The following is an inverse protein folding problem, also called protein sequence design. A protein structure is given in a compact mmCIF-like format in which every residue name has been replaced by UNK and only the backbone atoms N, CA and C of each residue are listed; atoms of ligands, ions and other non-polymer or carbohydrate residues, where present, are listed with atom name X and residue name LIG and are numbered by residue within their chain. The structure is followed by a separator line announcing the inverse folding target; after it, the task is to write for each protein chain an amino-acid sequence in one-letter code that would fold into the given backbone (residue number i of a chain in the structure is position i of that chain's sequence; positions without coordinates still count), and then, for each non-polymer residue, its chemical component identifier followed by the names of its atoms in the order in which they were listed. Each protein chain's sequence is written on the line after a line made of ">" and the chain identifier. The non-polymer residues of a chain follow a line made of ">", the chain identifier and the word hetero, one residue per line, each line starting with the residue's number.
data_IF_748897541668
#
_entry.id   IF_748897541668
#
_cell.length_a   1.000
_cell.length_b   1.000
_cell.length_c   1.000
_cell.angle_alpha   90.00
_cell.angle_beta   90.00
_cell.angle_gamma   90.00
#
_symmetry.space_group_name_H-M   'P 1'
#
loop_
_entity.id
_entity.type
_entity.pdbx_description
1 polymer ?
#
# COMPACT_ATOMS: atom_id res chain seq x y z
N UNK A 1 -15.76 -24.98 14.75
CA UNK A 1 -15.47 -23.24 15.05
C UNK A 1 -13.89 -23.25 14.23
N UNK A 2 -14.32 -22.27 13.02
CA UNK A 2 -13.02 -22.50 12.65
C UNK A 2 -12.12 -21.38 13.16
N UNK A 3 -10.22 -21.51 13.46
CA UNK A 3 -9.50 -20.57 13.94
C UNK A 3 -9.68 -19.41 13.00
N UNK A 4 -9.23 -18.43 13.23
CA UNK A 4 -9.40 -16.77 12.57
C UNK A 4 -7.79 -17.40 11.50
N UNK A 5 -7.55 -17.00 10.34
CA UNK A 5 -6.53 -17.56 9.52
C UNK A 5 -5.86 -15.84 9.10
N UNK A 6 -4.44 -16.00 8.56
CA UNK A 6 -4.11 -14.93 7.99
C UNK A 6 -3.13 -15.28 6.95
N UNK A 7 -3.14 -14.84 5.56
CA UNK A 7 -2.06 -15.12 4.77
C UNK A 7 -1.11 -13.85 4.21
N UNK A 8 -0.46 -14.04 4.29
CA UNK A 8 0.79 -12.57 4.38
C UNK A 8 1.84 -12.96 3.15
N UNK A 9 1.80 -12.32 1.67
CA UNK A 9 3.09 -12.33 0.35
C UNK A 9 3.66 -11.26 0.41
N UNK A 10 4.81 -11.62 0.01
CA UNK A 10 6.29 -10.34 0.01
C UNK A 10 6.70 -10.44 -0.91
N UNK A 11 7.04 -9.37 -1.96
CA UNK A 11 7.70 -9.52 -2.65
C UNK A 11 9.02 -8.14 -3.25
N UNK A 12 10.01 -8.89 -2.84
CA UNK A 12 11.13 -7.64 -3.29
C UNK A 12 11.09 -7.29 -4.72
N UNK A 13 11.74 -6.04 -4.74
CA UNK A 13 11.55 -5.40 -5.78
C UNK A 13 12.80 -4.65 -5.79
N UNK A 14 13.62 -4.03 -7.18
CA UNK A 14 14.64 -3.24 -6.57
C UNK A 14 15.14 -2.40 -5.31
N UNK A 15 14.22 -0.99 -5.46
CA UNK A 15 14.24 -0.64 -4.21
C UNK A 15 13.32 -0.32 -3.03
N UNK A 16 12.03 -1.13 -3.44
CA UNK A 16 11.40 -1.42 -2.80
C UNK A 16 10.50 -2.89 -3.10
N UNK A 17 9.78 -3.27 -1.99
CA UNK A 17 8.90 -4.20 -1.67
C UNK A 17 7.61 -3.66 -1.42
N UNK A 18 6.84 -5.08 -1.94
CA UNK A 18 5.35 -5.18 -1.88
C UNK A 18 5.11 -6.38 -0.98
N UNK A 19 4.03 -6.17 -0.29
CA UNK A 19 3.70 -6.91 0.29
C UNK A 19 1.75 -7.27 0.33
N UNK A 20 1.25 -8.13 0.65
CA UNK A 20 0.12 -8.32 1.09
C UNK A 20 -0.71 -9.04 2.04
N UNK A 21 -1.69 -8.71 3.01
CA UNK A 21 -1.90 -9.27 4.05
C UNK A 21 -3.22 -9.67 3.82
N UNK A 22 -3.75 -11.08 3.78
CA UNK A 22 -5.14 -11.55 3.89
C UNK A 22 -5.39 -12.11 4.98
N UNK A 23 -6.75 -12.04 6.03
CA UNK A 23 -7.11 -12.26 6.92
C UNK A 23 -8.72 -12.26 6.80
N UNK A 24 -9.32 -13.44 7.48
CA UNK A 24 -10.26 -13.65 7.76
C UNK A 24 -10.79 -12.90 8.85
N UNK A 25 -12.22 -12.59 9.10
CA UNK A 25 -12.81 -12.09 9.96
C UNK A 25 -12.22 -12.20 11.36
N UNK A 26 -12.84 -11.38 12.28
CA UNK A 26 -11.84 -11.00 13.43
C UNK A 26 -10.37 -11.69 14.31
N UNK A 27 -9.63 -11.91 13.09
CA UNK A 27 -8.64 -11.86 13.07
C UNK A 27 -7.47 -11.44 14.02
N UNK A 28 -6.91 -11.12 14.88
CA UNK A 28 -6.23 -10.43 15.44
C UNK A 28 -4.52 -10.14 15.45
N UNK A 29 -3.80 -9.74 15.08
CA UNK A 29 -2.14 -9.96 15.13
C UNK A 29 -1.81 -8.44 15.63
N UNK A 30 -0.10 -9.21 15.83
CA UNK A 30 0.76 -7.87 16.70
C UNK A 30 1.99 -8.21 15.80
N UNK A 31 2.18 -6.66 14.86
CA UNK A 31 3.29 -6.86 13.92
C UNK A 31 3.65 -5.50 14.63
N UNK A 32 5.15 -5.49 14.19
CA UNK A 32 5.99 -4.56 14.13
C UNK A 32 5.84 -3.18 12.90
N UNK A 33 5.38 -1.90 13.47
CA UNK A 33 5.23 -1.10 12.66
C UNK A 33 6.60 -0.89 11.95
N UNK A 34 6.38 -0.38 10.82
CA UNK A 34 7.81 0.05 9.55
C UNK A 34 8.30 1.01 10.44
N UNK A 35 9.62 0.47 9.75
CA UNK A 35 10.66 1.31 10.48
C UNK A 35 11.27 2.57 9.05
N UNK A 36 10.33 2.88 8.25
CA UNK A 36 11.06 3.82 7.65
C UNK A 36 9.81 4.66 6.87
N UNK A 37 10.28 5.48 6.78
CA UNK A 37 9.49 6.83 5.93
C UNK A 37 8.84 6.60 4.61
N UNK A 38 8.59 5.11 4.27
CA UNK A 38 8.33 5.19 2.50
C UNK A 38 7.71 4.14 2.63
N UNK A 39 7.13 3.59 3.81
CA UNK A 39 5.53 2.35 3.93
C UNK A 39 4.34 3.39 4.12
N UNK A 40 3.57 2.42 2.61
CA UNK A 40 2.13 2.82 2.69
C UNK A 40 1.41 1.66 2.35
N UNK A 41 -0.32 1.85 2.65
CA UNK A 41 -0.73 0.75 2.66
C UNK A 41 -2.01 1.22 1.99
N UNK A 42 -2.70 0.07 1.27
CA UNK A 42 -3.88 0.30 0.64
C UNK A 42 -4.89 -1.14 0.80
N UNK A 43 -5.94 -0.34 1.23
CA UNK A 43 -7.34 -1.85 1.52
C UNK A 43 -7.78 -1.90 0.32
N UNK A 44 -7.40 -3.21 -0.27
CA UNK A 44 -8.64 -3.84 -1.03
C UNK A 44 -10.07 -3.80 -0.88
N UNK A 45 -10.12 -4.73 0.10
CA UNK A 45 -11.24 -5.35 0.86
C UNK A 45 -11.52 -5.59 2.31
N UNK A 46 -12.57 -5.13 2.72
CA UNK A 46 -12.86 -5.71 4.32
C UNK A 46 -12.74 -4.23 5.15
N UNK A 47 -12.70 -4.33 6.33
CA UNK A 47 -12.24 -3.30 7.32
C UNK A 47 -11.42 -3.69 8.64
N UNK A 48 -10.72 -2.85 9.39
CA UNK A 48 -10.00 -3.11 10.44
C UNK A 48 -9.78 -2.40 11.25
N UNK A 49 -9.39 -2.31 12.53
CA UNK A 49 -8.78 -1.35 13.37
C UNK A 49 -7.57 -1.91 13.72
N UNK A 50 -6.81 -0.49 13.70
CA UNK A 50 -5.15 -0.48 13.80
C UNK A 50 -4.78 0.16 15.36
N UNK A 51 -3.85 -0.04 15.73
CA UNK A 51 -3.27 0.75 16.72
C UNK A 51 -2.42 0.04 17.28
N UNK A 52 -1.75 1.01 18.48
CA UNK A 52 -0.93 0.60 19.43
C UNK A 52 -1.36 -0.22 20.69
N UNK A 53 -1.07 -1.43 20.69
CA UNK A 53 -1.14 -2.05 22.53
C UNK A 53 -1.20 -1.40 23.69
N UNK A 54 -2.14 -1.46 24.23
CA UNK A 54 -1.93 -0.50 25.85
C UNK A 54 -1.92 0.48 25.89
N UNK A 55 -2.34 1.50 24.54
CA UNK A 55 -2.28 2.77 24.42
C UNK A 55 -3.54 3.59 24.30
N UNK A 56 -4.49 2.33 24.00
CA UNK A 56 -6.02 2.77 23.26
C UNK A 56 -6.19 4.05 22.72
N UNK A 57 -4.89 4.11 21.35
CA UNK A 57 -5.25 4.82 20.32
C UNK A 57 -5.08 3.87 19.17
N UNK A 58 -6.22 4.01 18.62
CA UNK A 58 -6.80 3.08 17.16
C UNK A 58 -7.27 4.36 16.20
N UNK A 59 -7.16 3.45 14.82
CA UNK A 59 -7.40 4.18 13.98
C UNK A 59 -7.96 3.08 13.09
N UNK A 60 -9.68 3.24 12.22
CA UNK A 60 -10.11 2.59 11.31
C UNK A 60 -9.32 2.54 10.08
N UNK A 61 -9.53 1.32 9.08
CA UNK A 61 -9.05 1.55 7.58
C UNK A 61 -10.54 0.71 6.78
N UNK A 62 -10.80 1.17 5.74
CA UNK A 62 -12.11 0.18 5.09
C UNK A 62 -11.39 0.06 3.33
N UNK A 63 -11.90 -0.59 3.26
CA UNK A 63 -12.28 -0.79 1.56
C UNK A 63 -11.54 1.06 0.64
N UNK A 64 -10.31 0.07 -0.23
CA UNK A 64 -10.81 1.59 -0.67
C UNK A 64 -9.32 2.69 -0.35
N UNK A 65 -9.51 2.66 0.95
CA UNK A 65 -8.53 3.76 1.89
C UNK A 65 -6.56 2.92 1.53
N UNK A 66 -6.18 4.32 1.22
CA UNK A 66 -5.08 4.60 1.48
C UNK A 66 -4.25 5.31 2.48
N UNK A 67 -3.45 4.45 3.26
CA UNK A 67 -2.91 5.12 4.34
C UNK A 67 -1.29 4.55 4.48
N UNK A 68 -0.39 5.96 5.70
CA UNK A 68 0.45 5.61 6.24
C UNK A 68 0.51 4.97 7.30
N UNK A 69 1.85 3.89 8.04
CA UNK A 69 2.03 4.47 9.32
C UNK A 69 3.20 5.04 9.63
N UNK A 70 3.43 5.58 9.13
CA UNK A 70 4.73 7.24 9.81
C UNK A 70 4.42 7.05 10.94
N UNK A 71 3.86 7.68 11.88
CA UNK A 71 3.05 7.95 12.63
C UNK A 71 3.52 6.57 13.85
N UNK A 72 3.32 5.76 13.74
CA UNK A 72 3.98 4.58 14.42
C UNK A 72 5.36 4.04 14.27
N UNK A 73 5.91 5.07 14.05
CA UNK A 73 7.50 4.42 13.72
C UNK A 73 7.75 3.41 14.85
N UNK A 74 8.44 3.09 14.22
CA UNK A 74 9.23 1.75 15.56
C UNK A 74 8.54 0.99 16.56
N UNK A 75 7.11 1.06 16.67
CA UNK A 75 6.30 0.59 17.84
C UNK A 75 5.52 -0.30 17.52
N UNK A 76 5.40 -1.07 18.16
CA UNK A 76 4.50 -2.65 17.61
C UNK A 76 3.11 -2.32 17.30
N UNK A 77 2.48 -2.60 16.97
CA UNK A 77 0.89 -2.41 16.19
C UNK A 77 0.20 -3.54 16.19
N UNK A 78 -1.18 -3.61 16.42
CA UNK A 78 -2.02 -4.34 16.27
C UNK A 78 -3.01 -4.02 15.68
N UNK A 79 -3.53 -5.35 14.61
CA UNK A 79 -4.60 -5.30 14.22
C UNK A 79 -5.75 -6.20 14.35
N UNK A 80 -6.92 -5.76 14.20
CA UNK A 80 -8.01 -6.40 14.47
C UNK A 80 -8.83 -6.41 13.57
N UNK A 81 -9.31 -7.44 12.50
CA UNK A 81 -10.24 -7.27 11.33
C UNK A 81 -11.49 -8.01 11.71
N UNK A 82 -12.28 -6.89 10.76
CA UNK A 82 -14.09 -7.03 11.62
C UNK A 82 -14.59 -7.70 10.29
N UNK A 83 -14.18 -8.25 9.37
CA UNK A 83 -14.65 -8.78 8.27
C UNK A 83 -12.98 -9.34 7.24
N UNK A 84 -13.75 -10.00 6.16
CA UNK A 84 -12.74 -10.63 5.73
C UNK A 84 -11.98 -9.46 4.77
N UNK A 85 -10.43 -9.52 5.42
CA UNK A 85 -9.82 -8.44 5.19
C UNK A 85 -8.28 -8.99 3.64
N UNK A 86 -8.12 -7.59 3.32
CA UNK A 86 -6.96 -7.62 1.84
C UNK A 86 -6.66 -6.38 1.99
N UNK A 87 -5.30 -6.64 2.05
CA UNK A 87 -4.40 -4.89 2.45
C UNK A 87 -3.12 -5.64 1.61
N UNK A 88 -2.94 -4.42 0.90
CA UNK A 88 -1.23 -4.43 -0.04
C UNK A 88 -0.77 -3.08 0.67
N UNK A 89 0.99 -3.55 1.18
CA UNK A 89 1.89 -3.01 1.01
C UNK A 89 2.91 -2.27 0.58
N UNK A 90 2.68 -1.51 0.51
CA UNK A 90 4.54 -0.50 -0.36
C UNK A 90 5.47 -0.15 0.50
N UNK A 91 6.45 -1.18 0.79
CA UNK A 91 7.29 -0.77 1.50
C UNK A 91 9.07 -0.05 1.06
N UNK A 92 9.57 0.82 1.34
CA UNK A 92 11.01 1.14 0.93
C UNK A 92 12.05 0.33 0.94
N UNK A 93 12.87 -0.40 0.80
CA UNK A 93 13.49 -1.52 1.36
C UNK A 93 15.20 -0.51 2.25
N UNK A 94 15.54 0.67 1.97
CA UNK A 94 16.69 1.16 2.69
C UNK A 94 15.76 2.04 3.78
N UNK A 95 15.82 2.08 4.84
CA UNK A 95 15.09 2.80 5.51
C UNK A 95 15.54 4.30 6.22
N UNK A 96 16.85 4.84 5.41
CA UNK A 96 16.75 5.94 5.09
C UNK A 96 16.67 6.90 4.06
N UNK A 97 15.78 6.31 3.04
CA UNK A 97 15.17 6.93 1.90
C UNK A 97 13.43 7.10 2.50
N UNK A 98 13.33 8.33 2.14
CA UNK A 98 12.11 8.90 2.40
C UNK A 98 11.07 8.57 0.64
N UNK A 99 9.76 8.28 0.83
CA UNK A 99 9.33 8.30 0.08
C UNK A 99 8.00 8.78 -0.16
N UNK A 100 7.46 9.64 -0.78
CA UNK A 100 5.74 9.86 -1.14
C UNK A 100 5.09 9.29 -2.38
N UNK A 101 4.13 8.67 -1.30
CA UNK A 101 2.97 8.13 -2.17
C UNK A 101 1.37 8.36 -2.21
N UNK A 102 0.73 8.56 -3.48
CA UNK A 102 -0.71 8.99 -3.26
C UNK A 102 -1.47 7.65 -4.55
N UNK A 103 -2.65 7.80 -4.08
CA UNK A 103 -3.61 7.58 -5.20
C UNK A 103 -3.35 7.89 -6.61
N UNK A 104 -3.26 7.32 -7.43
CA UNK A 104 -4.29 8.48 -8.90
C UNK A 104 -5.45 8.76 -8.85
N UNK A 105 -5.81 9.22 -9.05
CA UNK A 105 -6.61 10.09 -9.74
C UNK A 105 -7.42 10.46 -11.05
N UNK A 106 -6.44 11.68 -11.52
CA UNK A 106 -6.40 11.96 -12.67
C UNK A 106 -6.42 11.05 -13.77
N UNK A 107 -6.83 11.47 -15.21
CA UNK A 107 -6.36 10.66 -16.18
C UNK A 107 -5.13 10.84 -16.95
N UNK A 108 -4.62 11.65 -16.64
CA UNK A 108 -3.43 12.32 -17.19
C UNK A 108 -2.08 12.46 -16.37
N UNK A 109 -0.99 11.80 -16.11
CA UNK A 109 0.17 12.04 -15.10
C UNK A 109 1.18 12.41 -15.89
N UNK A 110 1.73 12.90 -15.29
CA UNK A 110 3.12 13.53 -15.42
C UNK A 110 3.76 13.73 -14.12
N UNK A 111 5.48 13.36 -14.36
CA UNK A 111 6.12 13.00 -12.80
C UNK A 111 7.55 14.14 -12.88
N UNK A 112 7.80 14.22 -11.40
CA UNK A 112 8.53 15.83 -11.96
C UNK A 112 10.32 15.06 -11.28
N UNK A 113 10.06 14.03 -10.92
CA UNK A 113 11.21 12.74 -11.08
C UNK A 113 11.25 11.28 -11.52
N UNK A 114 11.30 10.68 -11.14
CA UNK A 114 11.51 9.20 -11.71
C UNK A 114 10.81 8.26 -10.54
N UNK A 115 9.63 7.92 -10.72
CA UNK A 115 8.71 7.64 -9.85
C UNK A 115 8.36 5.98 -9.88
N UNK A 116 7.74 5.15 -9.40
CA UNK A 116 7.01 4.18 -10.07
C UNK A 116 5.84 3.85 -9.67
N UNK A 117 5.13 3.19 -10.31
CA UNK A 117 3.03 3.06 -10.33
C UNK A 117 3.22 1.62 -9.87
N UNK A 118 2.28 1.48 -9.12
CA UNK A 118 2.02 0.18 -8.86
C UNK A 118 0.56 -0.05 -8.43
N UNK A 119 -0.02 -1.68 -9.44
CA UNK A 119 -1.17 -1.47 -9.74
C UNK A 119 -1.69 -2.27 -8.29
N UNK A 120 -2.82 -1.45 -7.55
CA UNK A 120 -3.31 -2.17 -6.04
C UNK A 120 -4.32 -3.22 -6.76
N UNK A 121 -5.04 -2.69 -7.42
CA UNK A 121 -6.47 -3.42 -7.62
C UNK A 121 -7.22 -3.12 -9.27
N UNK A 122 -7.93 -4.32 -9.74
CA UNK A 122 -8.91 -3.97 -11.02
C UNK A 122 -7.52 -4.27 -12.06
N UNK A 123 -7.83 -3.40 -13.14
CA UNK A 123 -7.24 -3.52 -14.56
C UNK A 123 -6.88 -2.32 -15.40
N UNK A 124 -6.01 -1.29 -14.60
CA UNK A 124 -5.78 -0.08 -15.14
C UNK A 124 -5.34 -0.01 -16.26
N UNK A 125 -5.43 0.95 -17.15
CA UNK A 125 -4.79 0.96 -18.18
C UNK A 125 -3.69 2.05 -18.33
N UNK A 126 -2.55 2.00 -18.40
CA UNK A 126 -1.44 3.13 -18.39
C UNK A 126 -0.52 3.30 -19.77
N UNK A 127 -1.20 3.97 -20.80
CA UNK A 127 -0.39 4.47 -22.13
C UNK A 127 -0.82 3.12 -22.76
N UNK A 128 -2.00 2.61 -22.62
CA UNK A 128 -2.61 1.69 -23.78
C UNK A 128 -2.45 -0.23 -23.11
N UNK A 129 -1.41 -0.34 -22.07
CA UNK A 129 -0.69 -1.13 -21.35
C UNK A 129 -2.07 -1.66 -20.03
N UNK A 130 -2.67 -2.36 -20.01
CA UNK A 130 -3.49 -3.05 -19.36
C UNK A 130 -2.50 -3.55 -18.20
N UNK A 131 -2.68 -2.75 -16.72
CA UNK A 131 -1.98 -4.08 -15.54
C UNK A 131 -3.15 -4.80 -15.02
N UNK A 132 -2.50 -5.65 -13.93
CA UNK A 132 -2.84 -6.29 -13.09
C UNK A 132 -2.69 -6.04 -12.05
N UNK A 133 -2.52 -6.88 -10.66
CA UNK A 133 -2.30 -6.48 -9.49
C UNK A 133 -0.67 -7.21 -9.37
N UNK A 134 -0.17 -5.85 -8.47
CA UNK A 134 0.96 -5.69 -8.34
C UNK A 134 1.97 -5.79 -9.70
N UNK A 135 1.67 -5.68 -10.53
CA UNK A 135 2.41 -4.99 -11.51
C UNK A 135 2.18 -3.18 -11.13
N UNK A 136 3.68 -3.29 -11.77
CA UNK A 136 4.25 -1.80 -11.07
C UNK A 136 5.27 -1.29 -13.02
N UNK A 137 5.07 0.07 -13.01
CA UNK A 137 5.79 0.03 -14.39
C UNK A 137 6.48 1.48 -13.56
N UNK A 138 8.26 1.88 -14.27
CA UNK A 138 8.86 3.40 -13.77
C UNK A 138 8.25 4.14 -14.33
N UNK A 139 8.17 5.12 -14.13
CA UNK A 139 8.14 6.62 -14.98
C UNK A 139 9.19 7.29 -14.98
N UNK A 140 9.09 8.16 -16.06
CA UNK A 140 10.26 9.05 -16.10
C UNK A 140 9.62 10.44 -16.52
N UNK A 141 10.46 11.69 -15.61
CA UNK A 141 9.88 12.92 -15.94
C UNK A 141 9.90 13.50 -17.66
N UNK A 142 10.25 12.53 -18.62
CA UNK A 142 10.15 13.21 -19.83
C UNK A 142 9.11 13.39 -20.56
N UNK A 143 8.24 11.96 -19.80
CA UNK A 143 6.66 11.90 -20.54
C UNK A 143 5.74 11.98 -19.84
N UNK A 144 4.42 11.73 -20.53
CA UNK A 144 3.49 11.94 -20.36
C UNK A 144 2.83 10.69 -20.12
N UNK A 145 2.11 10.52 -19.41
CA UNK A 145 1.20 9.33 -18.96
C UNK A 145 -0.20 9.31 -19.53
N UNK A 146 -0.97 8.62 -19.71
CA UNK A 146 -2.56 8.63 -20.01
C UNK A 146 -2.75 7.25 -19.18
N UNK A 147 -3.73 7.43 -18.23
CA UNK A 147 -3.97 6.66 -17.29
C UNK A 147 -5.89 6.46 -17.06
N UNK A 148 -5.66 5.08 -17.61
CA UNK A 148 -7.83 4.99 -17.74
C UNK A 148 -7.37 3.97 -16.28
N UNK A 149 -8.22 4.36 -15.09
CA UNK A 149 -8.14 3.47 -14.03
C UNK A 149 -9.13 2.22 -13.82
N UNK A 150 -9.97 2.20 -14.85
CA UNK A 150 -11.17 0.90 -14.78
C UNK A 150 -11.63 1.12 -13.97
N UNK A 151 -11.70 1.57 -13.07
CA UNK A 151 -12.53 1.27 -11.81
C UNK A 151 -11.64 0.53 -10.40
N UNK A 152 -10.59 0.34 -11.14
CA UNK A 152 -9.09 -0.12 -10.59
C UNK A 152 -8.58 1.06 -9.81
N UNK A 153 -7.08 0.34 -8.94
CA UNK A 153 -6.44 1.50 -7.96
C UNK A 153 -4.93 1.60 -8.43
N UNK A 154 -4.50 2.83 -8.40
CA UNK A 154 -2.98 3.09 -8.76
C UNK A 154 -1.89 3.97 -7.77
N UNK A 155 -0.86 3.43 -7.11
CA UNK A 155 -0.45 4.15 -6.51
C UNK A 155 0.68 4.19 -7.26
N UNK A 156 1.31 5.89 -7.06
CA UNK A 156 2.38 6.96 -7.61
C UNK A 156 3.30 6.60 -6.28
N UNK A 157 4.83 6.08 -6.15
CA UNK A 157 5.63 6.37 -5.11
C UNK A 157 6.76 6.89 -6.32
N UNK A 158 7.35 8.42 -5.48
CA UNK A 158 8.50 9.02 -5.32
C UNK A 158 8.81 9.16 -4.54
N UNK A 159 11.02 8.70 -5.10
CA UNK A 159 11.72 8.90 -3.97
C UNK A 159 12.50 10.20 -3.62
N UNK A 160 12.15 10.64 -2.25
CA UNK A 160 12.36 12.18 -2.06
C UNK A 160 14.14 12.46 -1.56
N UNK A 161 14.38 12.64 -2.44
CA UNK A 161 16.37 13.32 -1.94
C UNK A 161 15.92 14.25 -0.86
N UNK A 162 16.88 13.98 -0.13
CA UNK A 162 16.81 14.85 1.13
C UNK A 162 18.22 15.68 1.17
#
# INVERSE_FOLDING_TARGET
>A
MSIPRYKHFFKKLDKFSVCALKADPTWIGVEQAPDSFGTYHYVVHGSARIGVPFKEEYFEVKSKEFFSMQHLLDQPVMMETYDDFYMIGFNAINRKEVWDGKLIKEPTLQVSKESHLICFDGNPIVNGKQLERFDYADLSPDRTYEINLNDGALGLFTECSV
#
